data_IF_545316390031
#
_entry.id   IF_545316390031
#
_cell.length_a   1.000
_cell.length_b   1.000
_cell.length_c   1.000
_cell.angle_alpha   90.00
_cell.angle_beta   90.00
_cell.angle_gamma   90.00
#
_symmetry.space_group_name_H-M   'P 1'
#
loop_
_entity.id
_entity.type
_entity.pdbx_description
1 polymer ?
#
# COMPACT_ATOMS: atom_id res chain seq x y z
N UNK A 1 -48.18 -24.34 -68.56
CA UNK A 1 -46.58 -25.11 -68.65
C UNK A 1 -46.05 -23.74 -68.63
N UNK A 2 -45.07 -23.36 -68.21
CA UNK A 2 -43.19 -22.49 -68.44
C UNK A 2 -42.80 -22.55 -67.42
N UNK A 3 -41.66 -23.24 -67.07
CA UNK A 3 -40.78 -23.26 -66.02
C UNK A 3 -39.77 -21.70 -66.26
N UNK A 4 -40.11 -21.22 -65.49
CA UNK A 4 -38.97 -20.03 -65.17
C UNK A 4 -37.76 -20.67 -63.64
N UNK A 5 -36.94 -20.95 -64.37
CA UNK A 5 -35.59 -21.69 -63.30
C UNK A 5 -35.16 -20.19 -62.76
N UNK A 6 -35.44 -20.26 -61.21
CA UNK A 6 -34.52 -19.45 -60.30
C UNK A 6 -33.17 -19.40 -60.46
N UNK A 7 -31.88 -18.27 -61.02
CA UNK A 7 -30.88 -18.80 -60.25
C UNK A 7 -30.64 -17.80 -59.32
N UNK A 8 -29.91 -18.14 -58.12
CA UNK A 8 -29.75 -17.68 -56.57
C UNK A 8 -28.52 -17.03 -57.31
N UNK A 9 -28.80 -15.47 -56.65
CA UNK A 9 -27.53 -14.40 -56.48
C UNK A 9 -26.34 -15.17 -55.67
N UNK A 10 -25.06 -15.36 -56.11
CA UNK A 10 -23.64 -15.49 -55.48
C UNK A 10 -23.31 -14.50 -54.81
N UNK A 11 -23.44 -14.61 -53.76
CA UNK A 11 -22.33 -13.81 -52.38
C UNK A 11 -21.35 -13.05 -52.97
N UNK A 12 -20.86 -12.17 -52.86
CA UNK A 12 -19.49 -11.04 -53.26
C UNK A 12 -18.23 -11.76 -52.15
N UNK A 13 -17.72 -11.86 -52.72
CA UNK A 13 -15.78 -11.89 -52.50
C UNK A 13 -15.23 -11.10 -52.93
N UNK A 14 -14.78 -10.14 -51.89
CA UNK A 14 -13.86 -8.74 -52.57
C UNK A 14 -12.39 -9.44 -52.35
N UNK A 15 -11.88 -9.32 -54.04
CA UNK A 15 -10.17 -9.30 -54.12
C UNK A 15 -10.17 -8.29 -55.56
N UNK A 16 -9.37 -7.49 -55.66
CA UNK A 16 -9.24 -6.86 -57.26
C UNK A 16 -8.21 -7.99 -58.22
N UNK A 17 -9.23 -8.40 -59.14
CA UNK A 17 -8.29 -8.76 -60.14
C UNK A 17 -7.79 -8.06 -61.48
N UNK A 18 -6.82 -8.00 -61.67
CA UNK A 18 -6.53 -7.10 -62.76
C UNK A 18 -6.59 -7.61 -63.91
N UNK A 19 -7.02 -6.95 -64.93
CA UNK A 19 -7.46 -6.89 -66.42
C UNK A 19 -6.05 -7.33 -66.99
N UNK A 20 -5.81 -9.07 -68.27
CA UNK A 20 -6.84 -8.44 -68.75
C UNK A 20 -7.14 -9.96 -69.87
N UNK A 21 -8.29 -10.52 -69.91
CA UNK A 21 -8.94 -11.45 -70.76
C UNK A 21 -10.50 -11.96 -71.00
N UNK A 22 -10.99 -10.56 -71.68
CA UNK A 22 -12.16 -10.44 -72.02
C UNK A 22 -11.93 -9.51 -73.36
N UNK A 23 -11.43 -10.14 -74.76
CA UNK A 23 -10.89 -9.40 -76.09
C UNK A 23 -11.46 -10.98 -77.13
N UNK A 24 -11.60 -12.14 -76.32
CA UNK A 24 -11.79 -13.19 -77.63
C UNK A 24 -13.01 -14.13 -77.72
N UNK A 25 -14.37 -13.02 -77.86
CA UNK A 25 -15.99 -13.62 -77.90
C UNK A 25 -16.46 -12.80 -78.95
N UNK A 26 -15.84 -11.57 -79.35
CA UNK A 26 -16.98 -11.22 -80.86
C UNK A 26 -15.77 -11.52 -82.37
N UNK A 27 -15.56 -12.44 -82.28
CA UNK A 27 -15.14 -13.19 -83.85
C UNK A 27 -15.57 -14.38 -84.21
N UNK A 28 -16.85 -14.45 -83.93
CA UNK A 28 -17.83 -15.17 -85.27
C UNK A 28 -19.37 -15.51 -85.22
N UNK A 29 -19.92 -14.16 -85.44
CA UNK A 29 -21.28 -14.73 -86.31
C UNK A 29 -21.50 -13.58 -87.37
N UNK A 30 -21.29 -14.74 -88.47
CA UNK A 30 -21.89 -14.76 -89.39
C UNK A 30 -23.64 -14.24 -90.02
N UNK A 31 -23.76 -13.47 -90.55
CA UNK A 31 -24.49 -12.77 -91.66
C UNK A 31 -26.13 -13.34 -91.37
N UNK A 32 -26.72 -12.64 -92.01
CA UNK A 32 -27.84 -12.98 -92.35
C UNK A 32 -29.15 -12.72 -91.43
N UNK A 33 -29.87 -11.62 -91.36
CA UNK A 33 -31.39 -11.08 -91.46
C UNK A 33 -31.75 -10.40 -91.31
N UNK A 34 -31.78 -9.25 -92.01
CA UNK A 34 -32.70 -7.75 -92.12
C UNK A 34 -33.68 -7.78 -92.63
N UNK A 35 -34.97 -6.96 -91.66
CA UNK A 35 -36.32 -7.23 -91.80
C UNK A 35 -36.36 -5.59 -91.87
N UNK A 36 -36.48 -5.00 -92.99
CA UNK A 36 -37.11 -4.06 -92.64
C UNK A 36 -38.84 -3.95 -92.37
N UNK A 37 -38.89 -2.83 -91.00
CA UNK A 37 -40.09 -2.81 -90.71
C UNK A 37 -40.54 -1.16 -91.25
N UNK A 38 -41.23 -1.02 -92.09
CA UNK A 38 -41.53 0.55 -91.81
C UNK A 38 -42.73 0.72 -90.52
N UNK A 39 -42.65 1.98 -90.50
CA UNK A 39 -43.65 2.33 -88.60
C UNK A 39 -44.36 3.65 -89.36
N UNK A 40 -45.53 3.80 -89.20
CA UNK A 40 -46.34 5.08 -89.38
C UNK A 40 -45.83 6.16 -88.11
N UNK A 41 -45.44 6.79 -87.91
CA UNK A 41 -44.96 7.85 -86.67
C UNK A 41 -46.33 8.47 -86.52
N UNK A 42 -47.06 7.72 -85.31
CA UNK A 42 -47.85 8.89 -84.39
C UNK A 42 -47.77 9.58 -83.80
N UNK A 43 -47.93 11.01 -83.77
CA UNK A 43 -47.16 12.10 -83.52
C UNK A 43 -47.85 12.38 -82.19
N UNK A 44 -46.91 11.00 -81.01
CA UNK A 44 -47.64 11.69 -79.65
C UNK A 44 -47.50 12.45 -78.23
N UNK A 45 -47.11 13.79 -79.33
CA UNK A 45 -46.91 15.18 -78.65
C UNK A 45 -48.11 15.86 -79.19
N UNK A 46 -49.28 14.53 -79.60
CA UNK A 46 -50.87 15.72 -80.43
C UNK A 46 -51.74 15.08 -78.97
N UNK A 47 -51.35 13.87 -78.69
CA UNK A 47 -52.28 13.16 -77.62
C UNK A 47 -51.69 13.79 -76.09
N UNK A 48 -50.62 13.61 -75.89
CA UNK A 48 -49.76 14.66 -74.55
C UNK A 48 -50.28 15.96 -74.49
N UNK A 49 -50.29 16.49 -75.46
CA UNK A 49 -51.15 17.87 -75.05
C UNK A 49 -52.55 18.15 -74.63
N UNK A 50 -53.11 16.92 -75.29
CA UNK A 50 -54.85 17.24 -75.05
C UNK A 50 -55.00 16.76 -73.52
N UNK A 51 -54.26 15.41 -73.32
CA UNK A 51 -54.52 14.90 -71.52
C UNK A 51 -54.00 15.68 -70.63
N UNK A 52 -53.11 16.84 -70.63
CA UNK A 52 -52.38 17.32 -70.22
C UNK A 52 -53.63 18.98 -69.89
N UNK A 53 -54.33 19.05 -70.89
CA UNK A 53 -55.45 20.11 -70.96
C UNK A 53 -56.43 19.59 -70.03
N UNK A 54 -56.74 18.75 -69.84
CA UNK A 54 -58.19 17.87 -69.47
C UNK A 54 -57.87 17.80 -67.94
N UNK A 55 -56.85 17.15 -67.45
CA UNK A 55 -56.28 17.14 -66.09
C UNK A 55 -56.43 18.87 -65.32
N UNK A 56 -55.75 19.50 -65.71
CA UNK A 56 -55.57 20.86 -65.12
C UNK A 56 -57.44 21.51 -64.50
N UNK A 57 -58.78 20.37 -64.95
CA UNK A 57 -59.78 20.91 -64.86
C UNK A 57 -60.66 20.21 -63.47
N UNK A 58 -60.03 19.34 -63.02
CA UNK A 58 -60.43 18.57 -62.24
C UNK A 58 -59.72 18.76 -60.71
N UNK A 59 -58.95 19.28 -60.55
CA UNK A 59 -57.87 19.71 -59.27
C UNK A 59 -57.89 18.61 -58.47
N UNK A 60 -56.73 17.69 -58.75
CA UNK A 60 -56.77 16.46 -58.49
C UNK A 60 -55.37 16.96 -58.24
N UNK A 61 -55.05 17.09 -56.98
CA UNK A 61 -53.58 17.48 -56.01
C UNK A 61 -53.02 15.97 -56.44
N UNK A 62 -51.63 16.29 -56.94
CA UNK A 62 -51.01 15.35 -57.40
C UNK A 62 -49.94 14.19 -56.00
N UNK A 63 -50.85 13.88 -54.80
CA UNK A 63 -50.08 13.18 -53.77
C UNK A 63 -49.09 12.40 -54.83
N UNK A 64 -47.80 12.72 -54.55
CA UNK A 64 -47.20 11.96 -55.03
C UNK A 64 -46.99 10.36 -55.27
N UNK A 65 -46.92 9.66 -56.43
CA UNK A 65 -47.26 8.00 -56.32
C UNK A 65 -45.92 7.58 -55.71
N UNK A 66 -44.95 8.25 -54.83
CA UNK A 66 -43.77 7.78 -54.24
C UNK A 66 -44.37 7.46 -52.84
N UNK A 67 -45.21 8.20 -52.43
CA UNK A 67 -46.13 8.73 -50.87
C UNK A 67 -47.07 7.02 -50.74
N UNK A 68 -47.52 6.31 -51.54
CA UNK A 68 -48.02 5.33 -51.84
C UNK A 68 -47.22 4.15 -51.39
N UNK A 69 -46.13 4.22 -52.19
CA UNK A 69 -45.25 2.67 -51.93
C UNK A 69 -44.16 2.96 -50.89
N UNK A 70 -44.03 4.14 -50.05
CA UNK A 70 -43.32 3.77 -49.03
C UNK A 70 -44.26 3.77 -47.86
N UNK A 71 -45.55 4.21 -47.83
CA UNK A 71 -46.75 4.01 -46.92
C UNK A 71 -46.93 2.30 -47.17
N UNK A 72 -47.15 1.59 -48.27
CA UNK A 72 -47.56 0.20 -48.53
C UNK A 72 -46.64 -0.90 -48.31
N UNK A 73 -45.19 -0.60 -48.12
CA UNK A 73 -44.03 -0.90 -47.86
C UNK A 73 -44.05 -0.61 -46.26
N UNK A 74 -43.95 0.20 -45.29
CA UNK A 74 -44.32 0.13 -44.28
C UNK A 74 -45.46 -0.91 -43.69
N UNK A 75 -46.24 -0.42 -44.04
CA UNK A 75 -47.81 -1.66 -43.82
C UNK A 75 -47.25 -2.97 -43.71
N UNK A 76 -46.27 -3.93 -44.96
CA UNK A 76 -45.98 -5.33 -45.29
C UNK A 76 -45.07 -5.34 -44.32
N UNK A 77 -44.17 -4.53 -43.84
CA UNK A 77 -43.35 -5.23 -42.75
C UNK A 77 -43.99 -5.01 -41.40
N UNK A 78 -45.05 -4.21 -41.09
CA UNK A 78 -45.50 -4.12 -39.89
C UNK A 78 -46.15 -5.34 -39.57
N UNK A 79 -47.16 -5.85 -40.81
CA UNK A 79 -47.80 -7.19 -41.04
C UNK A 79 -46.50 -8.53 -40.84
N UNK A 80 -45.47 -8.47 -41.68
CA UNK A 80 -44.85 -9.55 -41.25
C UNK A 80 -44.01 -9.54 -40.14
N UNK A 81 -43.79 -8.79 -39.14
CA UNK A 81 -43.23 -8.49 -37.94
C UNK A 81 -44.44 -9.14 -36.96
N UNK A 82 -45.60 -8.78 -36.92
CA UNK A 82 -46.49 -9.60 -36.14
C UNK A 82 -46.76 -10.32 -36.02
N UNK A 83 -46.79 -11.06 -37.57
CA UNK A 83 -47.24 -12.98 -37.91
C UNK A 83 -45.64 -13.42 -37.37
N UNK A 84 -44.25 -12.95 -37.60
CA UNK A 84 -43.06 -13.84 -37.02
C UNK A 84 -43.82 -13.17 -35.17
N UNK A 85 -43.57 -12.41 -34.34
CA UNK A 85 -44.15 -12.63 -33.32
C UNK A 85 -45.06 -13.36 -32.70
N UNK A 86 -46.12 -13.43 -33.46
CA UNK A 86 -47.30 -14.78 -32.84
C UNK A 86 -46.56 -15.50 -33.33
N UNK A 87 -45.98 -16.13 -34.32
CA UNK A 87 -45.17 -17.61 -34.53
C UNK A 87 -44.27 -17.85 -33.64
N UNK A 88 -43.70 -17.13 -32.97
CA UNK A 88 -42.79 -17.35 -32.06
C UNK A 88 -43.61 -17.52 -30.54
N UNK A 89 -44.78 -16.86 -30.35
CA UNK A 89 -45.64 -17.13 -29.15
C UNK A 89 -46.44 -17.70 -29.06
N UNK A 90 -46.95 -18.60 -30.25
CA UNK A 90 -47.77 -19.73 -30.14
C UNK A 90 -46.48 -21.13 -30.13
N UNK A 91 -45.44 -20.99 -31.21
CA UNK A 91 -44.82 -22.09 -31.15
C UNK A 91 -43.83 -22.40 -29.85
N UNK A 92 -43.94 -21.01 -28.36
CA UNK A 92 -43.02 -21.11 -27.24
C UNK A 92 -44.21 -22.31 -26.65
N UNK A 93 -43.41 -23.60 -26.22
CA UNK A 93 -43.57 -24.32 -25.55
C UNK A 93 -44.44 -23.64 -24.16
N UNK A 94 -45.95 -24.02 -23.54
CA UNK A 94 -46.29 -23.60 -22.91
C UNK A 94 -45.62 -23.80 -21.61
N UNK A 95 -44.81 -25.16 -21.70
CA UNK A 95 -44.31 -25.72 -19.99
C UNK A 95 -43.24 -25.17 -19.49
N UNK A 96 -43.02 -23.96 -19.85
CA UNK A 96 -41.91 -23.26 -19.30
C UNK A 96 -42.15 -22.37 -17.88
N UNK A 97 -43.70 -22.85 -17.68
CA UNK A 97 -43.81 -22.77 -16.02
C UNK A 97 -43.89 -23.22 -15.18
N UNK A 98 -42.96 -25.07 -15.19
CA UNK A 98 -42.65 -25.63 -14.22
C UNK A 98 -41.80 -24.44 -12.74
N UNK A 99 -42.60 -24.18 -12.02
CA UNK A 99 -41.61 -23.59 -11.09
C UNK A 99 -40.59 -24.76 -10.17
N UNK A 100 -39.55 -24.35 -10.66
CA UNK A 100 -38.16 -25.33 -10.88
C UNK A 100 -38.18 -26.25 -8.92
N UNK A 101 -38.13 -26.60 -8.62
CA UNK A 101 -38.72 -27.63 -7.27
C UNK A 101 -37.23 -27.06 -6.50
N UNK A 102 -38.05 -26.77 -5.20
CA UNK A 102 -37.04 -26.12 -4.40
C UNK A 102 -36.43 -27.54 -3.21
N UNK A 103 -35.35 -26.85 -2.13
CA UNK A 103 -34.70 -27.78 -1.14
C UNK A 103 -35.51 -28.70 -0.89
N UNK A 104 -35.24 -29.79 -0.91
CA UNK A 104 -36.07 -30.77 0.06
C UNK A 104 -37.48 -31.35 -0.37
N UNK A 105 -37.64 -30.55 -2.04
CA UNK A 105 -38.85 -31.47 -2.27
C UNK A 105 -37.90 -32.97 -2.87
N UNK A 106 -39.44 -34.01 -3.38
CA UNK A 106 -39.39 -35.00 -4.08
C UNK A 106 -39.49 -34.49 -5.51
N UNK A 107 -38.62 -35.29 -6.16
CA UNK A 107 -37.93 -35.14 -7.76
C UNK A 107 -38.21 -36.78 -8.17
N UNK A 108 -37.89 -37.01 -9.51
CA UNK A 108 -37.38 -38.22 -10.34
C UNK A 108 -36.01 -38.11 -10.47
N UNK A 109 -35.30 -39.31 -10.29
CA UNK A 109 -33.80 -39.54 -10.57
C UNK A 109 -33.70 -39.19 -11.99
N UNK A 110 -32.42 -38.31 -12.15
CA UNK A 110 -32.01 -38.12 -13.19
C UNK A 110 -33.19 -36.75 -13.94
N UNK A 111 -34.17 -36.25 -13.02
CA UNK A 111 -34.63 -35.32 -13.54
C UNK A 111 -34.10 -34.00 -13.46
N UNK A 112 -33.74 -32.81 -14.77
CA UNK A 112 -33.38 -31.39 -14.21
C UNK A 112 -34.82 -30.64 -13.58
N UNK A 113 -35.51 -31.17 -12.80
CA UNK A 113 -36.45 -30.49 -12.68
C UNK A 113 -35.90 -29.71 -10.77
N UNK A 114 -35.51 -29.78 -10.32
CA UNK A 114 -35.22 -29.53 -9.23
C UNK A 114 -34.05 -27.85 -9.76
N UNK A 115 -33.84 -26.62 -9.00
CA UNK A 115 -33.29 -25.68 -9.59
C UNK A 115 -32.30 -25.44 -10.03
N UNK A 116 -31.74 -26.07 -11.25
CA UNK A 116 -30.09 -25.70 -11.25
C UNK A 116 -29.53 -23.92 -10.85
N UNK A 117 -30.64 -23.10 -11.17
CA UNK A 117 -29.77 -22.06 -10.67
C UNK A 117 -29.22 -22.21 -9.56
N UNK A 118 -29.79 -22.29 -8.87
CA UNK A 118 -29.41 -22.74 -7.59
C UNK A 118 -28.30 -23.76 -6.69
N UNK A 119 -28.17 -24.78 -7.51
CA UNK A 119 -26.94 -25.51 -7.85
C UNK A 119 -27.97 -26.75 -7.19
N UNK A 120 -29.49 -27.02 -7.15
CA UNK A 120 -29.92 -28.17 -7.02
C UNK A 120 -30.08 -29.37 -7.78
N UNK A 121 -29.50 -30.64 -7.43
CA UNK A 121 -30.01 -31.56 -8.39
C UNK A 121 -30.49 -32.46 -7.48
N UNK A 122 -31.06 -33.46 -8.40
CA UNK A 122 -32.19 -34.39 -8.18
C UNK A 122 -31.27 -35.69 -7.22
N UNK A 123 -30.74 -36.09 -6.22
CA UNK A 123 -30.21 -36.77 -5.56
C UNK A 123 -30.99 -37.79 -4.51
N UNK A 124 -31.24 -38.93 -4.78
CA UNK A 124 -31.89 -39.94 -3.93
C UNK A 124 -33.48 -39.54 -3.79
N UNK A 125 -34.21 -39.17 -4.88
CA UNK A 125 -35.45 -38.80 -5.06
C UNK A 125 -35.77 -37.44 -4.39
N UNK A 126 -34.67 -37.01 -4.15
CA UNK A 126 -34.84 -35.21 -3.25
C UNK A 126 -33.93 -34.49 -3.84
N UNK A 127 -34.63 -33.20 -4.34
CA UNK A 127 -33.57 -32.12 -4.40
C UNK A 127 -32.68 -31.97 -3.54
N UNK A 128 -31.41 -31.75 -3.70
CA UNK A 128 -30.49 -31.34 -2.75
C UNK A 128 -29.29 -30.78 -2.72
N UNK A 129 -28.25 -30.08 -2.58
CA UNK A 129 -27.18 -29.82 -3.17
C UNK A 129 -26.00 -30.76 -4.53
N UNK A 130 -25.51 -30.31 -5.03
CA UNK A 130 -24.68 -30.11 -5.72
C UNK A 130 -23.58 -30.62 -5.34
N UNK A 131 -22.99 -31.78 -5.05
CA UNK A 131 -21.42 -31.90 -4.31
C UNK A 131 -21.52 -31.69 -3.10
N UNK A 132 -20.30 -31.19 -2.22
CA UNK A 132 -20.26 -31.08 -0.93
C UNK A 132 -20.82 -29.69 -0.83
N UNK A 133 -22.09 -28.64 -1.46
CA UNK A 133 -22.51 -27.79 -1.02
C UNK A 133 -23.77 -27.67 0.06
N UNK A 134 -23.57 -26.66 0.76
CA UNK A 134 -24.63 -26.98 1.99
C UNK A 134 -25.70 -25.34 1.35
N UNK A 135 -27.45 -26.35 1.94
CA UNK A 135 -27.89 -25.24 1.69
C UNK A 135 -28.18 -24.01 2.81
N UNK A 136 -28.14 -22.88 2.31
CA UNK A 136 -28.19 -21.75 3.31
C UNK A 136 -29.25 -21.08 3.62
N UNK A 137 -30.67 -21.64 3.18
CA UNK A 137 -31.88 -21.39 2.92
C UNK A 137 -32.09 -20.30 1.76
N UNK A 138 -31.30 -19.85 0.93
CA UNK A 138 -31.51 -19.42 -0.47
C UNK A 138 -31.12 -20.73 -1.55
N UNK A 139 -30.09 -20.08 -1.17
CA UNK A 139 -29.20 -21.11 -2.97
C UNK A 139 -27.73 -22.26 -2.05
N UNK A 140 -27.54 -23.29 -3.01
CA UNK A 140 -26.47 -24.33 -2.19
C UNK A 140 -25.01 -23.08 -2.28
N UNK A 141 -24.54 -23.03 -1.14
CA UNK A 141 -23.19 -22.37 -1.20
C UNK A 141 -22.03 -23.30 -0.62
N UNK A 142 -21.36 -22.96 -0.76
CA UNK A 142 -20.06 -23.53 0.26
C UNK A 142 -20.07 -23.15 1.28
N UNK A 143 -19.12 -23.74 2.22
CA UNK A 143 -19.34 -22.89 3.64
C UNK A 143 -18.72 -21.50 3.76
N UNK A 144 -18.61 -20.82 4.95
CA UNK A 144 -17.98 -19.21 5.02
C UNK A 144 -16.15 -19.50 4.68
N UNK A 145 -15.88 -20.79 4.56
CA UNK A 145 -14.73 -21.29 5.01
C UNK A 145 -13.64 -22.01 3.58
N UNK A 146 -14.77 -22.00 3.16
CA UNK A 146 -14.90 -22.66 1.26
C UNK A 146 -14.65 -21.92 0.29
N UNK A 147 -14.40 -22.19 -0.74
CA UNK A 147 -15.04 -21.53 -2.03
C UNK A 147 -15.15 -22.46 -3.01
N UNK A 148 -15.58 -22.27 -4.17
CA UNK A 148 -16.19 -23.72 -5.39
C UNK A 148 -14.94 -23.28 -6.28
N UNK A 149 -14.45 -24.63 -6.48
CA UNK A 149 -13.47 -24.63 -7.83
C UNK A 149 -13.95 -24.58 -9.12
N UNK A 150 -15.56 -24.80 -9.18
CA UNK A 150 -16.08 -25.98 -10.67
C UNK A 150 -16.77 -27.00 -10.46
N UNK A 151 -15.86 -27.58 -9.32
CA UNK A 151 -16.29 -29.12 -9.39
C UNK A 151 -16.69 -29.44 -7.50
N UNK A 152 -15.78 -28.85 -6.59
CA UNK A 152 -16.27 -29.25 -5.11
C UNK A 152 -15.42 -27.94 -4.31
N UNK A 153 -16.45 -27.69 -3.11
CA UNK A 153 -16.13 -26.85 -2.51
C UNK A 153 -14.54 -27.18 -1.60
N UNK A 154 -13.66 -26.12 -2.07
CA UNK A 154 -12.60 -26.47 -1.36
C UNK A 154 -12.16 -25.69 0.01
N UNK A 155 -11.62 -25.90 1.01
CA UNK A 155 -10.85 -25.00 1.98
C UNK A 155 -10.02 -23.67 1.64
N UNK A 156 -10.52 -23.18 1.84
CA UNK A 156 -10.00 -21.19 1.79
C UNK A 156 -8.54 -21.53 2.06
N UNK A 157 -7.85 -20.76 1.47
CA UNK A 157 -6.03 -20.59 2.21
C UNK A 157 -6.05 -19.43 3.34
N UNK A 158 -5.23 -20.61 5.04
CA UNK A 158 -5.15 -20.26 6.25
C UNK A 158 -3.83 -19.51 5.90
N UNK A 159 -3.22 -19.20 7.57
CA UNK A 159 -2.52 -17.89 7.26
C UNK A 159 -1.31 -18.00 6.79
N UNK A 160 -0.45 -17.44 6.16
CA UNK A 160 0.89 -17.50 5.46
C UNK A 160 0.51 -18.55 4.03
N UNK A 161 -0.56 -19.37 3.98
CA UNK A 161 -0.85 -19.90 2.57
C UNK A 161 -0.68 -19.43 1.43
N UNK A 162 0.09 -19.58 0.46
CA UNK A 162 -0.75 -19.25 -1.30
C UNK A 162 -2.23 -18.58 -1.28
N UNK A 163 -2.05 -17.42 -1.83
CA UNK A 163 -3.31 -17.20 -2.60
C UNK A 163 -3.37 -16.22 -3.61
N UNK A 164 -4.75 -16.44 -4.51
CA UNK A 164 -4.66 -15.76 -5.56
C UNK A 164 -5.88 -15.37 -5.75
N UNK A 165 -6.20 -14.82 -6.93
CA UNK A 165 -8.00 -14.55 -7.37
C UNK A 165 -8.88 -16.12 -7.72
N UNK A 166 -8.08 -17.37 -7.64
CA UNK A 166 -8.67 -18.13 -7.51
C UNK A 166 -8.55 -18.98 -6.50
N UNK A 167 -7.69 -18.75 -5.56
CA UNK A 167 -7.55 -19.29 -3.91
C UNK A 167 -7.45 -17.79 -3.00
N UNK A 168 -8.78 -18.00 -2.76
CA UNK A 168 -9.05 -16.95 -1.45
C UNK A 168 -9.16 -17.62 -0.02
N UNK A 169 -8.38 -16.33 0.66
CA UNK A 169 -8.26 -16.49 1.61
C UNK A 169 -9.19 -16.69 2.99
N UNK A 170 -8.99 -17.59 3.59
CA UNK A 170 -10.21 -17.60 4.82
C UNK A 170 -10.85 -15.80 4.74
N UNK A 171 -11.94 -16.11 5.55
CA UNK A 171 -12.70 -14.62 5.71
C UNK A 171 -11.89 -14.05 6.79
N UNK A 172 -11.26 -14.27 8.03
CA UNK A 172 -10.51 -13.46 8.39
C UNK A 172 -9.25 -12.98 8.17
N UNK A 173 -8.91 -13.39 7.10
CA UNK A 173 -7.71 -12.72 6.48
C UNK A 173 -7.73 -12.74 5.25
N UNK A 174 -6.61 -11.16 4.94
CA UNK A 174 -6.71 -10.97 3.40
C UNK A 174 -5.54 -11.23 2.21
N UNK A 175 -5.84 -11.58 0.76
CA UNK A 175 -4.04 -11.96 0.24
C UNK A 175 -3.91 -10.66 -0.03
N UNK A 176 -2.45 -10.99 0.35
CA UNK A 176 -1.30 -10.07 0.04
C UNK A 176 -0.64 -9.68 -1.21
N UNK A 177 -0.97 -8.57 -1.89
CA UNK A 177 -0.59 -8.75 -3.35
C UNK A 177 0.88 -8.51 -3.40
N UNK A 178 1.40 -8.54 -2.55
CA UNK A 178 3.14 -8.95 -2.81
C UNK A 178 3.64 -9.77 -2.57
N UNK A 179 2.77 -10.67 -1.65
CA UNK A 179 4.09 -11.83 -1.22
C UNK A 179 2.94 -13.39 -1.48
N UNK A 180 1.66 -12.70 -2.03
CA UNK A 180 0.91 -13.51 -2.56
C UNK A 180 0.30 -14.58 -1.46
N UNK A 181 0.01 -14.39 -0.29
CA UNK A 181 -0.06 -15.12 0.73
C UNK A 181 -0.97 -14.48 1.63
N UNK A 182 -1.83 -15.58 2.48
CA UNK A 182 -2.80 -14.65 3.24
C UNK A 182 -2.28 -14.58 4.87
N UNK A 183 -2.49 -13.29 4.78
CA UNK A 183 -2.34 -12.57 6.32
C UNK A 183 -3.50 -11.47 6.80
N UNK A 184 -3.05 -11.00 8.13
CA UNK A 184 -4.83 -10.29 8.85
C UNK A 184 -4.52 -9.10 7.96
N UNK A 185 -5.89 -8.72 7.93
CA UNK A 185 -6.32 -7.84 7.63
C UNK A 185 -5.81 -6.68 8.17
N UNK A 186 -5.06 -5.80 6.84
CA UNK A 186 -4.77 -4.28 7.00
C UNK A 186 -5.94 -3.13 6.70
N UNK A 187 -6.15 -2.40 7.08
CA UNK A 187 -7.71 -1.10 7.39
C UNK A 187 -6.74 -0.09 6.40
N UNK A 188 -5.64 -0.69 5.90
CA UNK A 188 -4.65 0.38 5.43
C UNK A 188 -3.71 -0.33 4.45
N UNK A 189 -3.34 0.20 2.85
CA UNK A 189 -2.45 -0.77 2.08
C UNK A 189 -1.00 -0.95 2.13
N UNK A 190 0.09 -0.24 3.45
CA UNK A 190 1.20 0.34 3.56
C UNK A 190 1.34 -0.59 5.22
N UNK A 191 0.95 -0.50 6.07
CA UNK A 191 0.66 -1.31 7.49
C UNK A 191 -0.22 -2.36 7.92
N UNK A 192 0.40 -3.18 7.65
CA UNK A 192 -0.47 -4.42 9.13
C UNK A 192 -0.40 -4.15 10.25
N UNK A 193 -1.85 -3.53 10.65
CA UNK A 193 -2.19 -3.47 11.49
C UNK A 193 -2.67 -4.21 12.90
N UNK A 194 -2.89 -5.45 11.85
CA UNK A 194 -3.02 -6.69 13.18
C UNK A 194 -1.78 -7.93 12.77
N UNK A 195 -1.83 -8.49 13.60
CA UNK A 195 -0.77 -10.07 13.25
C UNK A 195 -1.82 -11.17 14.37
N UNK A 196 -1.33 -12.19 13.93
CA UNK A 196 -2.00 -13.41 13.81
C UNK A 196 -1.53 -14.40 15.44
N UNK A 197 -2.25 -14.32 16.17
CA UNK A 197 -2.12 -14.48 17.28
C UNK A 197 -2.61 -16.30 17.27
N UNK A 198 -1.79 -17.22 17.11
CA UNK A 198 -1.83 -18.36 17.06
C UNK A 198 -0.26 -19.35 17.09
N UNK A 199 -0.60 -20.60 17.64
CA UNK A 199 0.57 -21.26 17.09
C UNK A 199 0.83 -21.23 15.69
N UNK A 200 1.78 -21.75 14.77
CA UNK A 200 1.98 -21.47 13.55
C UNK A 200 1.03 -23.30 12.78
N UNK A 201 1.29 -24.19 13.86
CA UNK A 201 0.40 -25.21 13.57
C UNK A 201 -1.24 -24.71 13.34
N UNK A 202 -1.83 -24.13 14.07
CA UNK A 202 -3.19 -23.54 14.01
C UNK A 202 -3.28 -22.76 13.02
N UNK A 203 -3.33 -23.31 11.46
CA UNK A 203 -3.26 -22.25 10.11
C UNK A 203 -5.14 -21.49 10.20
N UNK A 204 -5.66 -22.10 10.54
CA UNK A 204 -7.41 -22.27 10.41
C UNK A 204 -8.02 -21.84 11.41
N UNK A 205 -7.65 -21.82 13.26
CA UNK A 205 -8.30 -21.43 13.99
C UNK A 205 -7.63 -20.43 14.34
N UNK A 206 -6.38 -19.40 14.40
CA UNK A 206 -5.84 -18.46 15.12
C UNK A 206 -6.91 -17.43 14.73
N UNK A 207 -6.45 -16.25 15.81
CA UNK A 207 -6.88 -15.11 15.65
C UNK A 207 -6.10 -13.84 14.91
N UNK A 208 -6.38 -12.64 14.30
CA UNK A 208 -5.98 -11.63 14.63
C UNK A 208 -6.26 -10.63 15.39
N UNK A 209 -5.21 -10.46 16.01
CA UNK A 209 -4.96 -9.30 17.21
C UNK A 209 -4.25 -8.30 16.74
N UNK A 210 -5.35 -6.72 17.07
CA UNK A 210 -4.57 -5.86 16.52
C UNK A 210 -3.24 -5.53 17.28
N UNK A 211 -1.99 -4.95 16.62
CA UNK A 211 -0.68 -5.30 16.73
C UNK A 211 -0.17 -3.98 18.19
N UNK A 212 0.50 -3.95 18.99
CA UNK A 212 0.84 -3.28 20.54
C UNK A 212 1.50 -1.88 19.63
N UNK A 213 0.74 -0.81 20.34
CA UNK A 213 1.41 0.47 20.55
C UNK A 213 2.77 0.32 21.52
N UNK A 214 3.35 1.74 21.66
CA UNK A 214 4.44 1.87 22.47
C UNK A 214 4.01 1.78 23.57
N UNK A 215 4.99 0.65 24.74
CA UNK A 215 4.36 0.43 25.98
C UNK A 215 3.40 -0.71 26.34
N UNK A 216 2.82 -0.82 24.86
CA UNK A 216 2.20 -1.91 25.63
C UNK A 216 2.07 -3.43 25.76
N UNK A 217 1.95 -4.35 26.43
CA UNK A 217 2.60 -5.69 26.84
C UNK A 217 2.63 -6.76 25.55
N UNK A 218 3.45 -7.21 24.90
CA UNK A 218 3.87 -8.03 24.01
C UNK A 218 4.11 -9.55 24.45
N UNK A 219 3.81 -10.74 23.36
CA UNK A 219 4.05 -12.59 23.68
C UNK A 219 5.30 -12.50 23.38
N UNK A 220 6.02 -12.94 24.20
CA UNK A 220 7.33 -13.53 23.50
C UNK A 220 7.93 -14.41 22.32
N UNK A 221 6.89 -14.92 22.36
CA UNK A 221 6.61 -15.66 21.07
C UNK A 221 5.82 -14.85 19.85
N UNK A 222 5.84 -13.92 19.78
CA UNK A 222 5.04 -12.71 18.62
C UNK A 222 6.05 -11.94 18.54
N UNK A 223 7.09 -12.18 17.89
CA UNK A 223 7.97 -10.86 17.30
C UNK A 223 7.29 -10.01 16.32
N UNK A 224 5.83 -10.58 15.76
CA UNK A 224 5.10 -9.49 15.34
C UNK A 224 4.02 -8.87 15.81
N UNK A 225 3.74 -8.70 16.93
CA UNK A 225 3.25 -8.47 18.23
C UNK A 225 2.91 -6.81 18.58
N UNK A 226 4.12 -6.00 18.02
CA UNK A 226 3.95 -4.56 18.44
C UNK A 226 4.02 -4.02 16.99
N UNK A 227 3.82 -2.83 17.00
CA UNK A 227 3.91 -2.34 15.40
C UNK A 227 4.99 -1.88 14.78
N UNK A 228 5.95 -2.87 13.80
CA UNK A 228 7.12 -2.96 13.68
C UNK A 228 6.91 -1.83 12.35
N UNK A 229 6.04 -1.32 11.51
CA UNK A 229 6.07 -0.32 11.05
C UNK A 229 6.56 1.20 11.72
N UNK A 230 6.12 1.10 12.65
CA UNK A 230 6.79 2.56 13.64
C UNK A 230 7.75 1.97 14.71
N UNK A 231 9.03 0.88 13.93
CA UNK A 231 10.03 0.52 14.22
C UNK A 231 10.25 0.19 16.25
N UNK A 232 9.20 -0.62 16.48
CA UNK A 232 8.81 -1.04 17.76
C UNK A 232 9.05 -2.65 17.79
N UNK A 233 9.71 -2.77 18.63
CA UNK A 233 10.12 -4.40 18.76
C UNK A 233 9.76 -5.26 20.20
N UNK A 234 8.96 -6.26 20.46
CA UNK A 234 9.01 -6.96 21.34
C UNK A 234 10.24 -7.51 22.36
N UNK A 235 10.66 -6.06 23.72
CA UNK A 235 11.34 -6.50 24.12
C UNK A 235 11.54 -6.19 25.71
N UNK A 236 11.75 -7.55 26.56
CA UNK A 236 12.19 -7.42 27.91
C UNK A 236 11.96 -6.34 28.76
N UNK A 237 11.30 -5.44 29.18
CA UNK A 237 10.43 -4.17 29.35
C UNK A 237 11.35 -4.53 31.17
N UNK A 238 11.29 -3.52 32.51
CA UNK A 238 11.22 -3.36 33.48
C UNK A 238 10.44 -4.78 34.68
N UNK A 239 10.69 -5.17 35.11
CA UNK A 239 9.58 -6.14 36.20
C UNK A 239 9.58 -7.38 35.21
N UNK A 240 10.18 -8.08 34.39
CA UNK A 240 10.47 -8.85 33.02
C UNK A 240 8.98 -9.22 32.86
N UNK A 241 8.56 -7.76 32.25
CA UNK A 241 7.06 -8.15 31.17
C UNK A 241 7.34 -7.67 29.80
N UNK A 242 7.31 -8.79 28.85
CA UNK A 242 7.45 -8.01 27.18
C UNK A 242 6.30 -6.52 27.27
N UNK A 243 7.10 -5.75 26.19
CA UNK A 243 6.29 -4.12 26.18
C UNK A 243 7.29 -4.20 25.05
N UNK A 244 6.30 -3.48 23.92
CA UNK A 244 6.69 -2.77 22.68
C UNK A 244 7.38 -1.70 22.70
N UNK A 245 8.64 -2.07 22.61
CA UNK A 245 9.44 -0.81 22.37
C UNK A 245 10.59 -0.59 21.50
N UNK A 246 10.72 0.97 20.91
CA UNK A 246 11.68 0.92 20.22
C UNK A 246 13.12 0.20 19.75
N UNK A 247 13.96 -0.38 19.09
CA UNK A 247 15.09 -0.80 18.58
C UNK A 247 15.94 -0.50 19.67
N UNK A 248 17.19 -1.07 19.99
CA UNK A 248 18.24 -0.44 20.38
C UNK A 248 19.31 0.77 19.43
N UNK A 249 19.33 1.81 20.33
CA UNK A 249 18.87 3.10 19.62
C UNK A 249 18.93 3.96 18.73
N UNK A 250 17.17 3.51 19.11
CA UNK A 250 15.82 4.37 18.78
C UNK A 250 15.25 5.01 19.56
N UNK A 251 14.86 5.91 19.77
CA UNK A 251 13.46 6.29 20.82
C UNK A 251 12.08 6.64 20.45
N UNK A 252 10.87 6.62 20.80
CA UNK A 252 9.76 6.92 20.39
C UNK A 252 9.42 8.34 20.75
N UNK A 253 8.80 8.69 19.13
CA UNK A 253 8.42 10.18 19.34
C UNK A 253 6.88 10.28 19.30
N UNK A 254 6.13 10.00 20.32
CA UNK A 254 4.99 10.40 20.39
C UNK A 254 4.21 11.52 19.88
N UNK A 255 4.40 12.04 19.00
CA UNK A 255 4.11 13.62 18.39
C UNK A 255 4.03 13.05 16.33
N UNK A 256 4.72 12.06 16.40
CA UNK A 256 4.91 11.58 15.01
C UNK A 256 4.19 9.64 15.05
N UNK A 257 4.39 9.27 16.25
CA UNK A 257 3.98 8.02 16.54
C UNK A 257 4.78 6.33 16.01
N UNK A 258 6.24 6.63 15.80
CA UNK A 258 6.79 6.50 15.36
C UNK A 258 8.55 6.37 15.89
N UNK A 259 9.11 5.30 15.92
CA UNK A 259 11.09 5.36 16.48
C UNK A 259 11.70 5.99 15.83
N UNK A 260 12.79 6.78 16.07
CA UNK A 260 13.71 7.42 15.39
C UNK A 260 14.71 7.55 16.25
N UNK A 261 15.86 7.06 15.05
CA UNK A 261 17.50 6.89 15.27
C UNK A 261 17.85 7.94 16.30
N UNK A 262 18.37 7.40 17.40
CA UNK A 262 19.40 7.94 18.39
C UNK A 262 20.88 8.43 18.16
N UNK A 263 20.79 9.53 17.57
CA UNK A 263 21.83 10.44 16.70
C UNK A 263 22.25 11.92 16.68
N UNK A 264 21.80 12.70 17.54
CA UNK A 264 22.35 14.30 17.61
C UNK A 264 23.24 14.42 18.30
N UNK A 265 24.88 14.95 17.01
CA UNK A 265 25.58 15.20 17.65
C UNK A 265 25.58 16.60 18.72
N UNK A 266 27.01 16.93 19.23
CA UNK A 266 26.79 17.73 20.10
C UNK A 266 26.78 19.43 19.00
N UNK A 267 25.97 19.85 19.99
CA UNK A 267 25.75 21.31 19.19
C UNK A 267 24.32 21.22 17.73
N UNK A 268 23.77 19.53 18.02
CA UNK A 268 22.40 19.77 17.40
C UNK A 268 21.21 19.95 18.30
N UNK A 269 20.45 20.73 18.61
CA UNK A 269 18.93 21.06 19.09
C UNK A 269 18.61 20.35 19.27
N UNK A 270 18.15 19.85 20.39
CA UNK A 270 17.52 18.41 21.80
C UNK A 270 15.99 19.25 21.76
N UNK A 271 15.72 20.23 21.22
CA UNK A 271 13.74 20.88 21.37
C UNK A 271 13.13 20.37 20.72
N UNK A 272 12.72 19.48 21.19
CA UNK A 272 10.92 18.51 20.68
C UNK A 272 10.55 18.03 21.52
N UNK A 273 10.23 18.00 22.81
CA UNK A 273 9.80 17.79 23.78
C UNK A 273 10.35 18.40 25.73
N UNK A 274 9.26 19.19 26.21
CA UNK A 274 9.32 19.69 27.53
C UNK A 274 9.74 18.73 28.60
N UNK A 275 9.80 17.44 28.24
CA UNK A 275 10.52 16.26 28.99
C UNK A 275 12.01 15.96 28.26
N UNK A 276 12.70 16.23 29.58
CA UNK A 276 14.31 15.71 29.73
C UNK A 276 14.79 14.79 29.07
N UNK A 277 16.40 15.21 27.65
CA UNK A 277 16.85 14.37 27.44
C UNK A 277 16.90 13.62 26.38
N UNK A 278 15.71 13.47 25.63
CA UNK A 278 15.23 12.45 24.50
C UNK A 278 15.54 12.90 23.26
N UNK A 279 16.35 13.93 23.26
CA UNK A 279 16.98 14.22 22.07
C UNK A 279 18.67 14.00 21.35
N UNK A 280 19.10 13.53 22.85
CA UNK A 280 20.66 13.27 22.79
C UNK A 280 21.17 11.85 22.32
N UNK A 281 22.05 11.81 21.73
CA UNK A 281 22.83 10.35 21.99
C UNK A 281 22.89 9.79 23.16
N UNK A 282 22.77 8.74 24.04
CA UNK A 282 22.29 8.39 25.31
C UNK A 282 23.32 7.73 25.45
N UNK A 283 23.31 7.03 24.24
CA UNK A 283 24.92 5.69 24.76
C UNK A 283 26.23 6.47 24.33
N UNK A 284 26.06 7.85 23.89
CA UNK A 284 27.29 8.75 23.86
C UNK A 284 27.32 9.56 25.39
N UNK A 285 26.42 9.38 26.09
CA UNK A 285 25.97 10.08 27.63
C UNK A 285 25.90 11.33 27.29
N UNK A 286 25.48 11.78 26.59
CA UNK A 286 25.21 13.61 26.05
C UNK A 286 23.52 14.05 26.61
N UNK A 287 23.92 15.23 27.30
CA UNK A 287 23.31 15.74 27.68
C UNK A 287 22.03 17.02 27.16
N UNK A 288 21.16 17.29 26.95
CA UNK A 288 20.17 17.97 26.25
C UNK A 288 20.36 19.75 27.40
N UNK A 289 21.37 20.58 26.86
CA UNK A 289 21.40 21.91 27.53
C UNK A 289 20.41 22.43 28.05
N UNK A 290 19.83 22.91 28.67
CA UNK A 290 18.39 23.64 29.18
C UNK A 290 18.59 24.98 28.58
N UNK A 291 20.11 25.94 28.47
CA UNK A 291 20.01 27.10 28.11
C UNK A 291 19.91 27.44 26.82
N UNK A 292 20.86 26.70 26.05
CA UNK A 292 21.22 26.43 24.48
C UNK A 292 20.27 25.82 24.06
N UNK A 293 19.48 24.67 24.33
CA UNK A 293 18.73 23.54 24.00
C UNK A 293 19.52 23.05 23.00
N UNK A 294 20.89 22.57 23.19
CA UNK A 294 21.64 22.00 22.30
C UNK A 294 22.47 20.53 23.08
N UNK A 295 22.40 19.30 22.28
CA UNK A 295 23.50 18.04 22.70
C UNK A 295 24.61 18.76 23.26
N UNK A 296 25.23 18.70 24.53
CA UNK A 296 26.33 18.58 25.01
C UNK A 296 26.81 17.14 26.20
N UNK A 297 28.13 17.46 26.23
CA UNK A 297 28.61 16.09 27.08
C UNK A 297 28.10 16.65 28.89
N UNK A 298 28.01 15.39 29.55
CA UNK A 298 28.23 16.40 30.93
C UNK A 298 28.95 17.05 31.29
N UNK A 299 28.39 17.43 32.74
CA UNK A 299 29.73 18.64 33.05
C UNK A 299 31.40 17.50 33.51
N UNK A 300 32.21 18.39 32.95
CA UNK A 300 33.99 17.04 32.89
C UNK A 300 33.96 16.43 31.97
N UNK A 301 33.34 16.59 30.66
CA UNK A 301 33.28 15.62 29.95
C UNK A 301 33.52 16.48 28.32
N UNK A 302 33.83 16.21 27.48
CA UNK A 302 34.34 16.41 26.30
C UNK A 302 33.72 15.45 25.16
N UNK A 303 33.29 16.06 24.15
CA UNK A 303 32.89 15.14 22.68
C UNK A 303 34.31 14.73 22.18
N UNK A 304 34.70 13.40 22.28
CA UNK A 304 35.56 12.93 21.13
C UNK A 304 34.73 12.04 19.56
N UNK A 305 35.12 12.68 18.14
CA UNK A 305 35.00 12.97 17.49
C UNK A 305 35.29 11.38 17.17
N UNK A 306 36.27 10.94 17.53
CA UNK A 306 37.09 9.60 17.44
C UNK A 306 36.23 8.41 17.38
N UNK A 307 35.62 8.38 19.03
CA UNK A 307 34.67 7.49 19.15
C UNK A 307 33.39 7.89 19.68
N UNK A 308 33.29 8.97 19.05
CA UNK A 308 31.85 9.28 19.29
C UNK A 308 30.92 9.30 20.56
N UNK A 309 31.94 9.45 21.43
CA UNK A 309 31.48 9.55 22.81
C UNK A 309 32.14 10.25 23.86
N UNK A 310 30.94 11.29 24.60
CA UNK A 310 31.53 11.98 25.66
C UNK A 310 32.91 11.63 26.90
N UNK A 311 33.76 11.47 26.48
CA UNK A 311 35.16 11.15 27.65
C UNK A 311 35.45 12.56 28.38
N UNK A 312 35.53 11.25 29.58
CA UNK A 312 36.16 12.21 31.08
C UNK A 312 37.06 13.46 30.73
N UNK A 313 36.74 14.74 31.34
CA UNK A 313 38.02 15.49 31.27
C UNK A 313 38.66 15.46 32.17
N UNK A 314 40.01 15.14 32.26
CA UNK A 314 40.83 15.49 33.41
C UNK A 314 41.03 16.55 33.94
N UNK A 315 40.43 16.82 35.39
CA UNK A 315 40.72 17.28 36.90
C UNK A 315 42.39 17.55 36.79
N UNK A 316 42.99 19.03 37.50
CA UNK A 316 44.30 18.82 37.98
C UNK A 316 44.74 17.36 38.53
N UNK A 317 45.94 16.97 37.82
CA UNK A 317 46.80 15.73 37.85
C UNK A 317 45.95 14.59 37.72
N UNK A 318 44.91 14.71 37.27
CA UNK A 318 44.78 13.30 36.08
C UNK A 318 45.86 12.53 34.65
N UNK A 319 45.72 12.29 34.92
CA UNK A 319 46.71 10.98 33.55
C UNK A 319 45.82 11.93 32.14
N UNK A 320 46.92 12.65 31.06
CA UNK A 320 46.22 12.68 30.17
C UNK A 320 47.15 11.88 28.33
N UNK A 321 46.74 12.13 27.88
CA UNK A 321 47.81 12.33 26.88
C UNK A 321 47.61 12.83 25.82
N UNK A 322 46.76 13.78 25.67
CA UNK A 322 47.01 15.49 24.84
C UNK A 322 46.20 16.60 25.61
N UNK A 323 46.11 17.70 25.28
CA UNK A 323 45.64 18.72 25.64
C UNK A 323 43.90 19.15 26.01
N UNK A 324 43.42 18.09 24.97
CA UNK A 324 41.69 17.84 24.59
C UNK A 324 41.72 17.35 26.13
N UNK A 325 42.54 16.40 26.50
CA UNK A 325 41.75 15.76 28.00
C UNK A 325 41.76 16.46 29.38
N UNK A 326 42.55 17.36 29.23
CA UNK A 326 42.49 18.50 30.22
C UNK A 326 41.71 19.95 30.14
N UNK A 327 40.86 19.87 31.55
CA UNK A 327 39.60 21.09 31.38
C UNK A 327 40.06 22.30 31.15
N UNK A 328 40.15 22.55 30.06
CA UNK A 328 40.31 24.20 29.76
C UNK A 328 39.81 24.96 30.58
N UNK A 329 38.76 25.11 30.51
CA UNK A 329 37.68 25.72 31.95
C UNK A 329 38.58 26.11 33.03
N UNK A 330 39.33 25.03 33.54
CA UNK A 330 40.27 25.31 34.54
C UNK A 330 41.75 25.62 33.96
N UNK A 331 41.98 26.22 32.81
CA UNK A 331 43.23 26.22 32.12
C UNK A 331 44.24 25.53 32.53
N UNK A 332 43.88 24.01 32.33
CA UNK A 332 44.96 23.02 32.65
C UNK A 332 45.12 22.32 31.21
N UNK A 333 46.93 21.91 31.32
CA UNK A 333 47.56 21.39 29.65
C UNK A 333 47.93 20.01 30.04
N UNK A 334 48.52 19.36 29.16
CA UNK A 334 48.65 18.14 29.40
C UNK A 334 50.18 18.42 28.74
N UNK A 335 51.10 17.85 30.05
CA UNK A 335 52.77 18.54 29.03
C UNK A 335 53.25 16.77 28.52
N UNK A 336 52.98 17.17 27.43
CA UNK A 336 53.73 15.62 26.82
C UNK A 336 55.76 15.57 27.33
N UNK A 337 55.61 15.11 27.85
CA UNK A 337 57.14 14.68 28.75
C UNK A 337 57.22 13.09 28.32
N UNK A 338 56.22 12.39 28.18
CA UNK A 338 56.48 10.91 28.09
C UNK A 338 54.78 10.50 27.84
N UNK A 339 54.90 8.80 28.46
CA UNK A 339 53.68 7.95 27.80
C UNK A 339 52.18 8.30 28.78
N UNK A 340 52.52 8.89 30.16
CA UNK A 340 51.10 9.21 30.24
C UNK A 340 51.78 11.00 31.74
N UNK A 341 51.49 12.23 31.47
CA UNK A 341 51.50 12.66 32.02
C UNK A 341 50.25 13.50 32.62
N UNK A 342 50.06 14.36 33.85
CA UNK A 342 49.08 14.96 34.42
C UNK A 342 48.91 15.96 33.64
N UNK A 343 47.46 16.14 33.52
CA UNK A 343 47.23 17.71 33.33
C UNK A 343 47.07 18.32 34.48
N UNK A 344 48.35 19.35 34.13
CA UNK A 344 48.54 20.65 35.19
C UNK A 344 48.33 21.87 34.32
N UNK A 345 49.25 22.60 35.00
CA UNK A 345 49.35 24.58 34.38
C UNK A 345 50.07 24.50 33.60
N UNK A 346 50.53 25.55 32.72
CA UNK A 346 51.37 26.46 32.04
C UNK A 346 52.92 25.87 32.93
N UNK A 347 53.93 25.76 31.79
CA UNK A 347 54.93 25.76 32.89
C UNK A 347 55.52 27.06 33.07
N UNK A 348 55.19 28.46 32.50
CA UNK A 348 55.44 29.77 32.75
C UNK A 348 54.30 30.18 34.26
N UNK A 349 54.08 29.24 34.49
CA UNK A 349 53.64 29.25 36.44
C UNK A 349 54.76 28.68 37.17
N UNK A 350 55.64 30.05 37.56
CA UNK A 350 56.29 30.24 38.52
C UNK A 350 56.33 29.27 39.48
N UNK A 351 55.03 28.73 40.24
CA UNK A 351 55.26 27.55 41.09
C UNK A 351 54.12 26.44 40.64
N UNK A 352 54.11 25.55 39.71
CA UNK A 352 53.46 24.42 39.18
C UNK A 352 52.57 24.22 39.60
N UNK A 353 51.39 25.21 40.21
CA UNK A 353 49.88 25.35 40.04
C UNK A 353 49.40 26.91 39.45
N UNK A 354 48.09 26.78 39.39
CA UNK A 354 47.33 27.00 37.97
C UNK A 354 47.39 29.21 38.77
N UNK A 355 47.86 29.66 37.87
CA UNK A 355 48.70 30.92 37.97
C UNK A 355 47.33 31.67 38.35
N UNK A 356 46.92 31.46 39.88
CA UNK A 356 46.35 32.36 40.58
C UNK A 356 46.79 34.16 40.58
N UNK A 357 46.01 35.08 40.78
CA UNK A 357 46.61 36.26 40.80
C UNK A 357 47.30 36.11 42.17
N UNK A 358 48.96 36.94 41.86
CA UNK A 358 49.41 36.82 43.36
C UNK A 358 48.79 37.02 44.79
N UNK A 359 47.67 37.44 45.15
CA UNK A 359 46.79 37.54 45.87
C UNK A 359 46.00 36.27 46.21
N UNK A 360 46.22 35.12 45.29
CA UNK A 360 45.33 34.09 45.52
C UNK A 360 46.11 32.65 45.22
N UNK A 361 45.62 31.43 45.44
CA UNK A 361 45.85 30.35 45.62
C UNK A 361 45.13 29.08 44.65
N UNK A 362 45.55 28.37 44.52
CA UNK A 362 44.92 27.12 43.58
C UNK A 362 44.06 26.09 45.11
N UNK A 363 43.17 25.84 45.01
CA UNK A 363 42.71 24.90 46.35
C UNK A 363 41.68 23.40 45.77
N UNK A 364 42.31 23.73 44.59
CA UNK A 364 41.83 21.99 43.60
C UNK A 364 40.60 22.40 42.84
N UNK A 365 39.66 23.32 42.98
CA UNK A 365 38.77 23.53 42.55
C UNK A 365 38.86 24.67 41.59
N UNK A 366 39.05 25.82 42.48
CA UNK A 366 39.24 26.94 41.93
C UNK A 366 40.55 28.41 42.33
N UNK A 367 40.43 29.52 41.96
CA UNK A 367 41.47 30.47 43.00
C UNK A 367 40.82 30.96 44.08
N UNK A 368 41.28 30.77 45.12
CA UNK A 368 40.81 31.10 46.76
C UNK A 368 41.61 32.37 46.88
N UNK A 369 41.39 33.28 47.13
CA UNK A 369 42.17 34.49 47.82
C UNK A 369 43.16 33.91 48.78
N UNK A 370 44.54 33.81 48.80
CA UNK A 370 45.38 33.82 50.33
C UNK A 370 44.97 34.25 51.39
N UNK A 371 45.01 33.51 52.31
CA UNK A 371 44.55 33.58 53.87
C UNK A 371 45.26 34.77 54.73
N UNK A 372 45.37 35.55 55.46
CA UNK A 372 46.29 36.64 56.33
C UNK A 372 46.57 35.64 57.38
N UNK A 373 47.83 36.41 58.02
CA UNK A 373 48.27 35.65 59.27
C UNK A 373 46.85 35.31 60.13
N UNK A 374 47.18 34.17 60.84
CA UNK A 374 46.76 33.38 62.00
C UNK A 374 45.15 33.07 61.61
N UNK A 375 44.93 33.50 60.10
CA UNK A 375 43.83 32.14 59.23
C UNK A 375 44.27 30.48 58.93
N UNK A 376 43.60 30.07 59.54
CA UNK A 376 43.36 28.75 58.72
C UNK A 376 43.64 28.38 57.57
N UNK A 377 45.01 27.23 57.36
CA UNK A 377 45.31 27.18 56.13
C UNK A 377 45.22 25.43 55.52
N UNK A 378 45.26 25.29 54.40
CA UNK A 378 45.64 23.79 53.91
C UNK A 378 46.69 23.71 53.37
N UNK A 379 47.95 24.52 54.21
CA UNK A 379 49.30 24.64 53.59
C UNK A 379 50.20 26.27 53.17
N UNK A 380 51.36 25.81 52.88
CA UNK A 380 52.46 27.37 53.30
C UNK A 380 51.80 27.88 51.44
N UNK A 381 51.04 27.57 50.56
CA UNK A 381 50.68 28.43 49.55
C UNK A 381 49.66 29.10 49.66
N UNK A 382 48.83 28.77 50.54
CA UNK A 382 47.47 29.67 50.73
C UNK A 382 47.63 30.96 51.46
N UNK A 383 48.96 31.28 52.50
CA UNK A 383 49.20 32.19 53.02
C UNK A 383 49.68 33.44 52.25
N UNK A 384 49.31 34.59 52.63
CA UNK A 384 49.40 35.57 51.89
C UNK A 384 51.20 36.20 52.26
N UNK A 385 50.92 35.70 53.40
CA UNK A 385 52.87 36.15 53.58
C UNK A 385 52.61 34.95 54.72
N UNK A 386 54.39 34.39 55.00
CA UNK A 386 55.02 33.74 56.54
C UNK A 386 54.20 31.94 55.51
N UNK A 387 54.42 31.44 56.54
CA UNK A 387 54.23 29.71 56.65
C UNK A 387 53.32 29.43 57.44
N UNK A 388 52.50 28.37 56.83
CA UNK A 388 51.43 27.29 57.38
C UNK A 388 51.54 26.01 58.26
N UNK A 389 51.73 26.91 59.31
CA UNK A 389 52.49 25.96 60.50
C UNK A 389 51.23 26.01 61.58
N UNK A 390 51.34 24.09 61.89
CA UNK A 390 50.20 23.80 62.75
C UNK A 390 48.96 24.30 61.91
N UNK A 391 48.67 23.94 60.53
CA UNK A 391 47.60 24.75 59.79
C UNK A 391 46.98 26.11 60.26
N UNK A 392 47.97 26.75 60.19
CA UNK A 392 47.28 28.27 60.13
C UNK A 392 49.00 28.98 59.75
N UNK A 393 48.73 30.19 59.35
CA UNK A 393 49.43 31.52 58.79
C UNK A 393 50.35 31.80 59.39
N UNK A 394 51.73 31.40 59.92
CA UNK A 394 52.23 31.89 60.95
C UNK A 394 53.29 33.03 60.16
N UNK A 395 54.05 34.16 61.00
CA UNK A 395 55.08 34.60 60.33
C UNK A 395 56.66 33.91 60.12
#
# INVERSE_FOLDING_TARGET
MSRRNNITPITNSSGPVNGPQIQNLISNSNEKDMLFYEYEIVDKDKEAKWARKEARRYGLCLCSRWLFMIIGNAILVAMTCSTCAILIYVNTPIDLTYKPLTYGKSCITGSSNCDWVRYLVCSSEVCSCYSNRIWNGTDCACTSDQYWDGLSCIQKAGYQQPCSTTVPCFSKFTCDPITSTCLCPSSLTTAYTQFYNASVTELYSGTCWPKGAYGSGCLVYGVMACQEYNGLTCTLGAGSIYTCQCYTGFYWRSDLGQCYAQGKKPDESCILSTVSNFGCAINASLECDAATNKCKCPTNYYWNNNTNTCNYVGGYQSLCYDNTWCNSALNLYCFFTGASTPCNCPIASSNAKCDCASNAYWDGQKCSTRVALNTPCPGNYACASGSCLYGYCLT
#
